data_IF_882111339793
#
_entry.id   IF_882111339793
#
_cell.length_a   1.000
_cell.length_b   1.000
_cell.length_c   1.000
_cell.angle_alpha   90.00
_cell.angle_beta   90.00
_cell.angle_gamma   90.00
#
_symmetry.space_group_name_H-M   'P 1'
#
loop_
_entity.id
_entity.type
_entity.pdbx_description
1 polymer ?
#
# COMPACT_ATOMS: atom_id res chain seq x y z
N UNK A 1 1.98 -18.93 -11.72
CA UNK A 1 0.88 -18.73 -10.68
C UNK A 1 1.28 -18.73 -9.76
N UNK A 2 0.57 -17.23 -9.06
CA UNK A 2 0.31 -16.85 -7.57
C UNK A 2 -0.43 -17.97 -6.95
N UNK A 3 -0.26 -18.25 -5.32
CA UNK A 3 -1.24 -19.23 -4.91
C UNK A 3 -1.97 -18.11 -4.20
N UNK A 4 -3.64 -17.78 -4.49
CA UNK A 4 -4.08 -16.77 -3.91
C UNK A 4 -5.18 -17.55 -2.54
N UNK A 5 -5.79 -16.95 -1.37
CA UNK A 5 -6.17 -17.29 -0.06
C UNK A 5 -7.45 -17.83 -0.83
N UNK A 6 -7.81 -18.93 0.08
CA UNK A 6 -9.12 -19.91 -0.95
C UNK A 6 -10.27 -18.95 0.17
N UNK A 7 -10.12 -18.54 1.56
CA UNK A 7 -11.41 -18.06 1.92
C UNK A 7 -11.58 -16.74 1.08
N UNK A 8 -10.40 -15.97 0.78
CA UNK A 8 -10.47 -14.78 -0.12
C UNK A 8 -11.70 -14.97 -1.34
N UNK A 9 -10.89 -15.98 -1.96
CA UNK A 9 -11.99 -16.15 -3.49
C UNK A 9 -13.53 -16.62 -3.04
N UNK A 10 -13.36 -17.69 -2.23
CA UNK A 10 -14.89 -18.16 -1.53
C UNK A 10 -15.81 -16.73 -1.02
N UNK A 11 -15.60 -16.19 0.08
CA UNK A 11 -16.05 -14.71 -0.53
C UNK A 11 -16.22 -14.01 -1.36
N UNK A 12 -15.45 -13.78 -2.03
CA UNK A 12 -15.84 -12.89 -2.87
C UNK A 12 -16.33 -13.23 -4.39
N UNK A 13 -16.21 -14.69 -4.84
CA UNK A 13 -16.61 -15.48 -5.80
C UNK A 13 -17.88 -16.09 -6.11
N UNK A 14 -17.95 -17.01 -4.15
CA UNK A 14 -19.53 -17.58 -3.89
C UNK A 14 -18.94 -18.96 -5.08
N UNK A 15 -18.16 -19.45 -4.70
CA UNK A 15 -18.42 -21.02 -5.14
C UNK A 15 -18.22 -20.92 -6.95
N UNK A 16 -18.15 -19.46 -7.74
CA UNK A 16 -18.54 -19.69 -9.24
C UNK A 16 -17.08 -19.50 -9.86
N UNK A 17 -15.82 -19.44 -8.53
CA UNK A 17 -14.45 -19.91 -9.42
C UNK A 17 -14.44 -20.53 -10.58
N UNK A 18 -14.00 -19.63 -11.57
CA UNK A 18 -13.20 -20.48 -13.05
C UNK A 18 -12.27 -19.42 -13.29
N UNK A 19 -11.67 -20.45 -14.79
CA UNK A 19 -10.41 -19.79 -14.95
C UNK A 19 -10.24 -18.27 -15.42
N UNK A 20 -11.43 -17.84 -15.96
CA UNK A 20 -11.45 -16.44 -16.28
C UNK A 20 -11.83 -15.64 -15.33
N UNK A 21 -12.94 -15.84 -14.15
CA UNK A 21 -12.43 -15.24 -12.50
C UNK A 21 -11.01 -15.16 -11.56
N UNK A 22 -10.83 -15.85 -12.20
CA UNK A 22 -8.75 -16.30 -11.63
C UNK A 22 -7.87 -15.41 -12.28
N UNK A 23 -8.01 -15.33 -13.32
CA UNK A 23 -7.43 -13.98 -14.48
C UNK A 23 -7.93 -12.57 -14.37
N UNK A 24 -9.40 -12.28 -14.07
CA UNK A 24 -10.09 -11.38 -14.14
C UNK A 24 -9.27 -10.69 -12.39
N UNK A 25 -9.48 -11.36 -11.67
CA UNK A 25 -9.23 -10.98 -10.12
C UNK A 25 -7.42 -11.37 -9.86
N UNK A 26 -6.54 -11.65 -10.71
CA UNK A 26 -5.02 -11.67 -10.78
C UNK A 26 -4.90 -10.35 -11.02
N UNK A 27 -4.80 -9.25 -9.63
CA UNK A 27 -4.39 -7.69 -9.57
C UNK A 27 -2.92 -8.01 -10.40
N UNK A 28 -1.96 -8.49 -10.46
CA UNK A 28 -0.99 -8.17 -11.62
C UNK A 28 -1.58 -8.26 -12.42
N UNK A 29 -2.16 -9.09 -13.25
CA UNK A 29 -2.80 -8.51 -14.95
C UNK A 29 -3.81 -7.19 -14.69
N UNK A 30 -4.01 -6.08 -14.03
CA UNK A 30 -4.58 -5.32 -14.03
C UNK A 30 -3.66 -3.96 -13.69
N UNK A 31 -2.66 -4.33 -13.92
CA UNK A 31 -1.80 -2.71 -13.28
C UNK A 31 -1.44 -2.56 -15.00
N UNK A 32 -1.64 -1.11 -14.81
CA UNK A 32 -1.64 -0.26 -15.90
C UNK A 32 -0.48 1.11 -15.37
N UNK A 33 0.15 1.88 -16.35
CA UNK A 33 0.98 2.84 -16.09
C UNK A 33 0.34 3.71 -15.32
N UNK A 34 -1.51 4.01 -15.14
CA UNK A 34 -2.27 4.62 -14.20
C UNK A 34 -2.07 4.31 -13.06
N UNK A 35 -1.64 3.28 -12.49
CA UNK A 35 -1.38 2.52 -11.54
C UNK A 35 0.12 3.50 -10.39
N UNK A 36 -1.34 3.89 -9.32
CA UNK A 36 -0.77 4.27 -8.21
C UNK A 36 0.89 3.80 -7.59
N UNK A 37 1.98 4.69 -7.38
CA UNK A 37 2.81 4.33 -6.86
C UNK A 37 2.56 3.21 -5.73
N UNK A 38 3.06 2.06 -5.73
CA UNK A 38 2.58 0.91 -4.53
C UNK A 38 4.22 0.90 -3.85
N UNK A 39 4.05 0.99 -2.33
CA UNK A 39 4.47 0.33 -1.14
C UNK A 39 4.26 -1.48 -0.67
N UNK A 40 4.76 -2.86 -0.96
CA UNK A 40 4.49 -3.91 -0.74
C UNK A 40 5.37 -4.33 0.51
N UNK A 41 4.89 -4.43 1.81
CA UNK A 41 5.60 -5.09 2.44
C UNK A 41 5.06 -6.51 2.99
N UNK A 42 5.72 -7.19 3.05
CA UNK A 42 5.74 -8.99 3.42
C UNK A 42 6.36 -9.28 3.91
N UNK A 43 6.00 -10.79 4.60
CA UNK A 43 6.45 -11.69 5.46
C UNK A 43 6.84 -12.74 4.61
N UNK A 44 8.11 -13.24 4.02
CA UNK A 44 8.66 -15.01 3.62
C UNK A 44 7.77 -16.02 4.07
N UNK A 45 7.62 -16.11 5.43
CA UNK A 45 7.19 -17.16 6.12
C UNK A 45 5.64 -17.56 5.90
N UNK A 46 5.08 -16.28 5.40
CA UNK A 46 3.33 -16.47 5.44
C UNK A 46 3.21 -17.27 4.26
N UNK A 47 2.27 -18.04 5.05
CA UNK A 47 2.20 -19.80 4.55
C UNK A 47 0.44 -19.48 4.04
N UNK A 48 -0.21 -18.26 4.71
CA UNK A 48 -1.66 -18.39 4.22
C UNK A 48 -1.72 -17.61 2.98
N UNK A 49 -0.68 -16.55 2.49
CA UNK A 49 -0.70 -15.56 1.58
C UNK A 49 0.60 -14.79 0.80
N UNK A 50 1.14 -16.65 0.04
CA UNK A 50 2.76 -16.37 -0.27
C UNK A 50 2.96 -15.58 -0.05
N UNK A 51 4.60 -14.79 -0.59
CA UNK A 51 4.67 -13.06 -0.84
C UNK A 51 5.06 -13.69 -2.37
N UNK A 52 5.05 -14.73 -2.94
CA UNK A 52 5.12 -14.75 -4.70
C UNK A 52 3.75 -13.73 -5.10
N UNK A 53 2.68 -14.08 -4.56
CA UNK A 53 1.44 -12.85 -4.90
C UNK A 53 1.89 -11.13 -5.13
N UNK A 54 2.87 -10.83 -3.36
CA UNK A 54 3.31 -9.71 -4.35
C UNK A 54 4.70 -9.35 -5.15
N UNK A 55 5.74 -10.48 -4.94
CA UNK A 55 6.70 -10.00 -6.06
C UNK A 55 5.93 -10.58 -7.67
N UNK A 56 4.77 -11.19 -7.85
CA UNK A 56 4.45 -11.01 -9.31
C UNK A 56 3.47 -9.66 -9.48
N UNK A 57 2.75 -9.42 -8.58
CA UNK A 57 2.37 -7.62 -8.35
C UNK A 57 3.42 -6.88 -8.61
N UNK A 58 4.73 -6.82 -7.88
CA UNK A 58 5.62 -6.07 -8.30
C UNK A 58 6.53 -6.12 -9.18
N UNK A 59 6.65 -7.08 -9.96
CA UNK A 59 7.08 -7.11 -11.35
C UNK A 59 6.43 -6.30 -12.19
N UNK A 60 5.21 -6.73 -12.52
CA UNK A 60 4.02 -6.08 -13.26
C UNK A 60 4.05 -4.37 -13.14
N UNK A 61 3.92 -4.23 -11.74
CA UNK A 61 4.23 -2.49 -11.61
C UNK A 61 5.45 -2.38 -12.34
N UNK A 62 6.54 -2.69 -12.23
CA UNK A 62 8.28 -2.44 -13.10
C UNK A 62 7.81 -2.78 -14.23
N UNK A 63 7.39 -3.37 -14.76
CA UNK A 63 6.97 -3.49 -16.60
C UNK A 63 6.14 -2.47 -16.94
N UNK A 64 5.07 -2.02 -16.18
CA UNK A 64 4.06 -0.73 -16.49
C UNK A 64 5.00 0.64 -15.86
N UNK A 65 6.36 0.13 -15.50
CA UNK A 65 6.79 1.87 -15.68
C UNK A 65 6.45 2.46 -14.07
N UNK A 66 5.84 1.49 -13.19
CA UNK A 66 4.86 2.25 -12.04
C UNK A 66 6.23 2.23 -11.09
N UNK A 67 6.66 3.31 -10.03
CA UNK A 67 7.46 3.69 -8.78
C UNK A 67 6.51 2.82 -7.98
N UNK A 68 7.28 1.51 -7.50
CA UNK A 68 7.33 0.57 -6.49
C UNK A 68 8.42 0.43 -5.55
N UNK A 69 8.41 -0.07 -4.40
CA UNK A 69 9.43 -0.57 -3.22
C UNK A 69 8.71 -2.10 -2.80
N UNK A 70 9.46 -3.01 -2.71
CA UNK A 70 8.76 -3.92 -1.93
C UNK A 70 9.99 -4.34 -0.76
N UNK A 71 9.55 -4.64 0.72
CA UNK A 71 10.09 -5.08 1.30
C UNK A 71 9.54 -6.94 1.84
N UNK A 72 10.68 -7.68 2.36
CA UNK A 72 9.99 -9.07 2.43
C UNK A 72 10.69 -9.52 3.66
N UNK A 73 10.53 -9.56 4.48
CA UNK A 73 10.97 -9.54 5.86
C UNK A 73 11.11 -11.28 6.03
N UNK A 74 11.80 -11.74 6.64
CA UNK A 74 12.30 -13.10 7.11
C UNK A 74 11.53 -13.77 7.37
N UNK A 75 10.52 -13.23 8.92
CA UNK A 75 9.79 -13.86 9.85
C UNK A 75 8.42 -12.48 10.29
N UNK A 76 7.49 -13.69 10.01
CA UNK A 76 6.26 -12.49 10.83
C UNK A 76 5.42 -13.46 10.54
N UNK A 77 4.54 -14.17 9.85
CA UNK A 77 3.92 -15.20 8.97
C UNK A 77 2.90 -13.80 8.56
N UNK A 78 1.40 -14.30 8.62
CA UNK A 78 0.33 -13.67 8.01
C UNK A 78 -0.49 -12.30 9.07
N UNK A 79 -0.43 -11.38 8.53
CA UNK A 79 -1.50 -10.54 9.05
C UNK A 79 -0.73 -10.04 10.69
N UNK A 80 0.40 -9.62 10.39
CA UNK A 80 1.07 -9.15 11.36
C UNK A 80 1.02 -7.43 11.71
N UNK A 81 0.73 -6.78 10.63
CA UNK A 81 0.47 -5.59 10.80
C UNK A 81 1.32 -4.75 11.72
N UNK A 82 0.28 -4.34 12.56
CA UNK A 82 0.88 -3.02 13.52
C UNK A 82 1.13 -3.35 15.13
N UNK A 83 0.94 -5.39 15.36
CA UNK A 83 1.39 -6.00 16.14
C UNK A 83 2.35 -5.82 16.61
N UNK A 84 2.31 -5.38 18.28
CA UNK A 84 3.74 -4.88 19.26
C UNK A 84 4.64 -6.22 18.87
N UNK A 85 3.99 -7.66 18.50
CA UNK A 85 4.98 -9.10 18.85
C UNK A 85 5.42 -8.86 17.57
N UNK A 86 5.53 -8.08 16.31
CA UNK A 86 6.20 -8.02 14.76
C UNK A 86 7.34 -7.83 14.97
N UNK A 87 8.62 -8.54 14.97
CA UNK A 87 10.18 -8.35 15.40
C UNK A 87 10.26 -6.60 14.13
N UNK A 88 9.45 -6.71 13.35
CA UNK A 88 10.60 -5.67 12.29
C UNK A 88 9.34 -4.86 12.51
N UNK A 89 8.18 -4.59 13.46
CA UNK A 89 7.69 -3.48 13.19
C UNK A 89 8.06 -2.17 13.07
N UNK A 90 9.21 -1.06 13.65
CA UNK A 90 9.46 -0.18 13.27
C UNK A 90 10.11 -0.05 12.13
N UNK A 91 11.04 -1.39 11.35
CA UNK A 91 11.51 -0.59 10.34
C UNK A 91 10.09 -0.91 9.38
N UNK A 92 9.61 -1.60 8.86
CA UNK A 92 8.22 -1.27 8.25
C UNK A 92 7.35 -0.18 8.20
N UNK A 93 7.45 0.43 9.92
CA UNK A 93 7.16 2.00 9.64
C UNK A 93 7.76 2.75 9.38
N UNK A 94 9.18 3.00 9.62
CA UNK A 94 10.10 3.42 9.04
C UNK A 94 9.81 3.62 7.67
N UNK A 95 10.51 2.48 6.98
CA UNK A 95 10.09 2.34 5.66
C UNK A 95 8.78 3.06 4.82
N UNK A 96 7.56 2.95 5.51
CA UNK A 96 6.39 3.99 5.29
C UNK A 96 6.59 5.12 5.40
N UNK A 97 7.11 5.52 6.62
CA UNK A 97 7.58 6.65 6.60
C UNK A 97 8.22 7.73 5.58
N UNK A 98 9.80 6.92 5.30
CA UNK A 98 10.62 7.33 4.43
C UNK A 98 9.88 6.92 2.61
N UNK A 99 9.29 6.40 2.41
CA UNK A 99 8.36 6.12 1.54
C UNK A 99 7.63 7.44 0.86
N UNK A 100 6.80 7.36 2.12
CA UNK A 100 5.44 8.57 1.84
C UNK A 100 6.64 10.25 1.32
N UNK A 101 7.63 10.37 2.56
CA UNK A 101 8.19 11.53 2.17
C UNK A 101 8.91 11.23 0.73
N UNK A 102 9.40 10.73 0.01
CA UNK A 102 10.18 10.28 -1.23
C UNK A 102 8.78 10.62 -1.87
N UNK A 103 7.60 10.29 -2.07
CA UNK A 103 6.40 10.75 -3.38
C UNK A 103 5.86 11.76 -3.02
N UNK A 104 6.23 12.70 -1.47
CA UNK A 104 6.17 14.31 -1.30
C UNK A 104 6.78 14.88 -1.93
N UNK A 105 8.36 14.50 -1.83
CA UNK A 105 9.46 15.53 -2.63
C UNK A 105 9.42 15.49 -3.86
N UNK A 106 9.14 14.06 -4.62
CA UNK A 106 8.50 13.91 -6.01
C UNK A 106 7.63 15.26 -6.31
N UNK A 107 6.46 15.20 -5.89
CA UNK A 107 5.11 15.94 -6.17
C UNK A 107 5.63 17.57 -6.16
N UNK A 108 6.58 17.94 -5.28
CA UNK A 108 6.87 19.15 -4.79
C UNK A 108 7.61 19.52 -5.83
N UNK A 109 9.23 18.37 -6.16
CA UNK A 109 9.66 19.14 -7.38
C UNK A 109 9.24 18.59 -8.64
N UNK A 110 8.22 18.30 -9.09
CA UNK A 110 7.39 18.52 -10.50
C UNK A 110 6.48 19.72 -10.33
N UNK A 111 6.08 20.21 -8.84
CA UNK A 111 5.01 21.59 -8.72
C UNK A 111 6.55 22.61 -8.91
N UNK A 112 7.70 22.47 -8.80
CA UNK A 112 8.72 23.76 -9.05
C UNK A 112 8.93 23.92 -10.42
N UNK A 113 8.97 22.52 -10.63
CA UNK A 113 9.62 22.47 -12.48
C UNK A 113 8.38 23.19 -13.38
N UNK A 114 7.10 22.77 -13.09
CA UNK A 114 5.99 23.38 -13.63
C UNK A 114 5.69 24.84 -13.62
N UNK A 115 6.06 25.45 -12.38
CA UNK A 115 6.09 27.18 -12.01
C UNK A 115 7.66 27.48 -12.36
N UNK A 116 8.53 27.25 -13.58
CA UNK A 116 9.11 28.32 -13.72
C UNK A 116 8.89 29.02 -15.30
N UNK A 117 8.87 30.15 -15.13
CA UNK A 117 8.45 31.08 -15.91
C UNK A 117 9.05 30.97 -17.04
N UNK A 118 8.79 30.64 -18.51
CA UNK A 118 9.48 30.79 -19.50
C UNK A 118 9.58 29.47 -20.49
N UNK A 119 8.77 28.02 -19.92
CA UNK A 119 8.36 26.83 -20.73
C UNK A 119 7.16 27.03 -21.22
N UNK A 120 7.39 26.56 -22.72
CA UNK A 120 5.66 26.50 -23.29
C UNK A 120 4.63 26.07 -23.07
N UNK A 121 3.78 26.22 -22.05
CA UNK A 121 2.50 25.49 -21.62
C UNK A 121 2.38 25.54 -19.72
N UNK A 122 3.23 26.51 -19.31
CA UNK A 122 3.07 27.27 -18.12
C UNK A 122 1.27 28.18 -18.30
N UNK A 123 0.41 27.42 -17.49
CA UNK A 123 -0.88 28.07 -16.94
C UNK A 123 -0.28 28.85 -15.62
N UNK A 124 -0.15 30.07 -15.40
CA UNK A 124 -0.46 30.98 -13.73
C UNK A 124 -1.69 30.55 -13.26
N UNK A 125 -1.41 29.64 -12.81
CA UNK A 125 -2.56 29.15 -11.83
C UNK A 125 -2.25 30.13 -10.29
N UNK A 126 -2.56 30.90 -10.09
CA UNK A 126 -2.50 31.93 -9.14
C UNK A 126 -2.76 31.31 -7.33
N UNK A 127 -1.75 30.54 -7.19
CA UNK A 127 -1.60 29.92 -5.41
C UNK A 127 -0.74 30.22 -5.16
N UNK A 128 -1.04 31.28 -4.01
CA UNK A 128 0.22 31.77 -2.95
C UNK A 128 0.62 30.61 -2.80
N UNK A 129 2.04 30.81 -2.13
CA UNK A 129 2.85 30.31 -1.29
C UNK A 129 2.58 30.02 -0.16
N UNK A 130 2.10 28.76 0.70
CA UNK A 130 2.21 28.80 2.15
C UNK A 130 3.42 28.94 3.14
N UNK A 131 4.06 30.09 3.20
CA UNK A 131 5.09 30.08 4.40
C UNK A 131 4.98 28.97 5.21
N UNK A 132 6.59 28.72 5.69
CA UNK A 132 6.28 27.04 6.40
C UNK A 132 5.74 26.19 6.54
N UNK A 133 5.68 25.06 5.81
CA UNK A 133 5.31 23.69 6.03
C UNK A 133 5.93 22.51 5.99
N UNK A 134 7.21 22.76 6.41
CA UNK A 134 7.96 21.90 6.62
C UNK A 134 8.10 21.12 8.07
N UNK A 135 7.65 21.82 8.71
CA UNK A 135 6.82 20.92 10.31
C UNK A 135 5.86 20.04 10.01
N UNK A 136 4.62 21.16 9.50
CA UNK A 136 3.27 20.33 9.53
C UNK A 136 3.03 19.42 8.38
N UNK A 137 3.87 19.15 7.28
CA UNK A 137 3.96 18.10 6.50
C UNK A 137 3.94 16.34 7.36
N UNK A 138 5.44 17.06 8.05
CA UNK A 138 5.97 15.47 8.74
C UNK A 138 4.69 14.80 9.96
N UNK A 139 3.97 16.55 10.87
CA UNK A 139 3.09 16.03 11.78
C UNK A 139 1.70 15.84 10.73
N UNK A 140 1.60 15.62 10.23
CA UNK A 140 0.60 15.62 9.40
C UNK A 140 0.50 14.06 8.29
N UNK A 141 1.76 13.54 8.19
CA UNK A 141 1.81 12.60 7.74
C UNK A 141 1.89 11.52 8.82
N UNK A 142 2.80 11.99 9.87
CA UNK A 142 2.42 11.24 11.14
C UNK A 142 1.19 11.03 11.66
N UNK A 143 0.47 11.62 11.62
CA UNK A 143 -1.20 11.75 12.37
C UNK A 143 -2.27 10.96 11.38
N UNK A 144 -1.95 10.65 9.67
CA UNK A 144 -2.06 10.29 8.58
C UNK A 144 -1.98 8.47 9.23
N UNK A 145 -0.73 8.32 9.29
CA UNK A 145 -0.44 6.99 9.65
C UNK A 145 -0.84 6.27 11.07
N UNK A 146 -0.64 6.83 12.10
CA UNK A 146 -1.74 7.01 12.62
C UNK A 146 -2.99 7.04 13.07
N UNK A 147 -3.69 7.85 12.11
CA UNK A 147 -5.72 7.88 12.34
C UNK A 147 -5.66 6.56 11.11
N UNK A 148 -4.90 6.20 10.28
CA UNK A 148 -4.79 4.85 9.74
C UNK A 148 -5.11 3.51 10.43
N UNK A 149 -3.85 3.53 11.11
CA UNK A 149 -3.57 2.45 12.15
C UNK A 149 -4.77 2.69 13.03
N UNK A 150 -4.88 3.11 13.40
CA UNK A 150 -6.22 3.18 14.48
C UNK A 150 -7.44 2.71 13.83
N UNK A 151 -7.90 3.26 13.13
CA UNK A 151 -8.84 3.06 12.07
C UNK A 151 -8.93 1.07 11.93
N UNK A 152 -7.59 1.23 11.02
CA UNK A 152 -7.48 0.11 10.85
C UNK A 152 -7.32 -1.35 12.04
N UNK A 153 -7.28 -0.37 13.64
CA UNK A 153 -7.07 -1.36 14.53
C UNK A 153 -8.25 -1.43 15.07
N UNK A 154 -9.23 -0.25 15.10
CA UNK A 154 -10.91 -0.36 15.09
C UNK A 154 -11.57 -1.61 14.20
N UNK A 155 -11.58 -1.07 13.12
CA UNK A 155 -12.22 -2.21 12.22
C UNK A 155 -11.87 -3.82 12.07
N UNK A 156 -10.65 -4.16 12.40
CA UNK A 156 -10.68 -5.55 13.31
C UNK A 156 -10.96 -5.60 14.36
N UNK A 157 -11.02 -4.80 15.28
CA UNK A 157 -11.64 -4.70 16.70
C UNK A 157 -13.11 -5.66 16.34
N UNK A 158 -13.99 -4.53 15.32
CA UNK A 158 -15.32 -4.97 15.61
C UNK A 158 -15.69 -5.92 14.38
N UNK A 159 -14.79 -6.36 14.01
CA UNK A 159 -15.20 -7.35 13.12
C UNK A 159 -15.21 -8.48 13.99
N UNK A 160 -13.83 -8.97 15.02
CA UNK A 160 -13.69 -10.05 16.23
C UNK A 160 -15.48 -9.99 16.86
N UNK A 161 -15.70 -8.86 17.30
CA UNK A 161 -16.63 -9.07 17.96
C UNK A 161 -18.32 -9.97 17.29
N UNK A 162 -18.06 -9.20 16.19
CA UNK A 162 -19.96 -9.89 15.18
C UNK A 162 -19.23 -10.84 14.68
N UNK A 163 -18.51 -11.68 14.54
CA UNK A 163 -18.36 -12.73 13.51
C UNK A 163 -17.54 -14.08 13.57
N UNK A 164 -17.43 -14.34 15.56
CA UNK A 164 -17.07 -15.48 16.30
C UNK A 164 -18.36 -16.35 16.96
N UNK A 165 -18.96 -16.81 16.35
CA UNK A 165 -20.19 -17.81 17.02
C UNK A 165 -19.02 -18.26 18.24
N UNK A 166 -19.79 -17.67 19.42
CA UNK A 166 -19.47 -18.43 20.50
C UNK A 166 -19.44 -20.05 21.16
N UNK A 167 -18.71 -20.95 20.86
CA UNK A 167 -18.14 -22.09 21.35
C UNK A 167 -19.12 -23.55 20.54
N UNK A 168 -18.65 -23.81 19.86
CA UNK A 168 -18.82 -25.59 19.99
C UNK A 168 -17.52 -26.38 19.63
#
# INVERSE_FOLDING_TARGET
>A
KGKGHQGSFNALLGGSRNAESDTWYSLQNRVTAQTPPTLLLLSDDDKVVPPVNGILYYNALKEHGVKASMHIYPTGGHGWGIRDRFKYKEQWQQATLDWLKELNDDRNTASVLLRQPGLPGCVDVGIRPATSRKSAGRELAEAVVQAAVQEFGQQVRSRRESDWPAGQ
#
